data_IF_622959028046
#
_entry.id   IF_622959028046
#
_cell.length_a   1.000
_cell.length_b   1.000
_cell.length_c   1.000
_cell.angle_alpha   90.00
_cell.angle_beta   90.00
_cell.angle_gamma   90.00
#
_symmetry.space_group_name_H-M   'P 1'
#
loop_
_entity.id
_entity.type
_entity.pdbx_description
1 polymer ?
#
# COMPACT_ATOMS: atom_id res chain seq x y z
N UNK A 1 17.09 7.38 9.88
CA UNK A 1 15.45 7.61 10.26
C UNK A 1 15.38 8.09 8.85
N UNK A 2 14.04 7.99 8.32
CA UNK A 2 13.35 9.33 7.63
C UNK A 2 12.87 9.73 8.55
N UNK A 3 13.94 11.13 9.13
CA UNK A 3 13.10 11.75 10.63
C UNK A 3 11.58 12.40 10.07
N UNK A 4 10.96 12.47 11.34
CA UNK A 4 9.66 12.65 11.14
C UNK A 4 10.02 14.43 11.14
N UNK A 5 11.33 14.88 11.26
CA UNK A 5 11.44 16.37 10.35
C UNK A 5 10.94 16.80 8.86
N UNK A 6 10.97 15.76 8.20
CA UNK A 6 10.33 16.15 6.87
C UNK A 6 8.66 16.21 6.48
N UNK A 7 8.10 16.54 8.07
CA UNK A 7 7.01 16.71 7.81
C UNK A 7 6.20 18.22 7.46
N UNK A 8 7.46 19.05 7.42
CA UNK A 8 6.90 20.10 6.84
C UNK A 8 6.72 19.99 4.99
N UNK A 9 7.28 18.97 4.58
CA UNK A 9 6.94 19.02 2.83
C UNK A 9 5.78 18.61 2.45
N UNK A 10 4.94 17.71 3.66
CA UNK A 10 3.79 17.06 3.70
C UNK A 10 2.41 18.19 4.08
N UNK A 11 2.63 19.28 4.97
CA UNK A 11 1.74 20.02 5.75
C UNK A 11 0.72 21.00 4.79
N UNK A 12 1.74 21.12 3.20
CA UNK A 12 0.80 21.64 2.24
C UNK A 12 -0.23 21.19 1.96
N UNK A 13 -0.17 19.57 2.22
CA UNK A 13 -1.48 18.57 1.32
C UNK A 13 -2.53 18.59 2.60
N UNK A 14 -2.05 18.76 4.17
CA UNK A 14 -2.52 18.32 5.04
C UNK A 14 -3.17 19.35 5.77
N UNK A 15 -4.61 19.69 5.60
CA UNK A 15 -5.14 21.00 6.47
C UNK A 15 -4.95 21.09 7.71
N UNK A 16 -4.72 22.01 8.19
CA UNK A 16 -3.71 22.22 9.48
C UNK A 16 -4.63 21.72 10.82
N UNK A 17 -6.24 21.81 10.47
CA UNK A 17 -6.84 21.04 11.39
C UNK A 17 -6.64 19.60 11.99
N UNK A 18 -6.09 18.98 11.20
CA UNK A 18 -5.77 17.62 11.28
C UNK A 18 -4.23 17.19 11.35
N UNK A 19 -3.79 17.82 11.65
CA UNK A 19 -1.66 18.40 11.90
C UNK A 19 -1.66 17.55 13.42
N UNK A 20 -2.07 18.32 14.06
CA UNK A 20 -2.26 17.22 15.66
C UNK A 20 -2.60 16.36 16.12
N UNK A 21 -3.48 15.65 14.90
CA UNK A 21 -4.02 14.61 15.70
C UNK A 21 -2.72 13.15 14.62
N UNK A 22 -2.65 13.64 13.34
CA UNK A 22 -2.04 12.69 12.70
C UNK A 22 -0.62 12.64 13.21
N UNK A 23 0.22 14.15 13.55
CA UNK A 23 1.82 14.01 14.65
C UNK A 23 1.29 12.96 15.51
N UNK A 24 0.76 13.24 16.63
CA UNK A 24 -0.07 12.13 17.67
C UNK A 24 0.32 10.76 17.49
N UNK A 25 -0.43 10.41 15.93
CA UNK A 25 -0.30 8.98 15.18
C UNK A 25 0.74 8.37 15.36
N UNK A 26 1.21 9.64 14.50
CA UNK A 26 2.82 8.94 13.64
C UNK A 26 3.79 8.80 14.99
N UNK A 27 3.73 9.24 16.06
CA UNK A 27 4.42 8.63 17.03
C UNK A 27 4.33 7.41 17.95
N UNK A 28 2.96 6.98 17.49
CA UNK A 28 2.84 5.42 17.74
C UNK A 28 3.71 4.40 16.95
N UNK A 29 4.26 4.80 15.96
CA UNK A 29 4.86 3.45 15.08
C UNK A 29 5.71 3.02 16.14
N UNK A 30 5.81 1.45 15.77
CA UNK A 30 5.25 0.94 14.83
C UNK A 30 3.67 0.25 14.96
N UNK A 31 3.06 0.52 15.77
CA UNK A 31 1.96 0.65 15.52
C UNK A 31 0.79 1.57 15.38
N UNK A 32 0.25 0.94 14.24
CA UNK A 32 -0.79 1.32 12.92
C UNK A 32 -2.36 0.83 13.07
N UNK A 33 -2.87 0.55 14.60
CA UNK A 33 -3.95 0.39 14.69
C UNK A 33 -4.97 1.54 14.48
N UNK A 34 -4.18 2.60 14.45
CA UNK A 34 -5.30 4.32 14.41
C UNK A 34 -5.63 4.34 12.47
N UNK A 35 -5.07 3.55 12.34
CA UNK A 35 -5.26 3.22 10.55
C UNK A 35 -6.13 3.19 9.53
N UNK A 36 -6.89 2.30 9.97
CA UNK A 36 -7.67 1.57 9.45
C UNK A 36 -9.61 1.44 10.73
N UNK A 37 -10.26 1.97 10.40
CA UNK A 37 -11.45 1.66 10.97
C UNK A 37 -12.76 0.57 10.18
N UNK A 38 -13.86 0.71 10.55
CA UNK A 38 -14.75 -0.16 10.40
C UNK A 38 -15.13 0.40 8.72
N UNK A 39 -15.15 -0.72 7.96
CA UNK A 39 -15.85 -0.24 6.51
C UNK A 39 -17.21 0.46 6.41
N UNK A 40 -16.96 1.65 6.08
CA UNK A 40 -17.87 2.84 5.54
C UNK A 40 -19.16 1.89 5.17
N UNK A 41 -20.42 2.18 5.71
CA UNK A 41 -21.62 1.93 5.74
C UNK A 41 -21.99 2.35 4.23
N UNK A 42 -22.25 3.61 3.58
CA UNK A 42 -22.68 4.23 2.34
C UNK A 42 -21.76 3.38 1.47
N UNK A 43 -22.63 3.44 0.30
CA UNK A 43 -21.84 3.62 -1.42
C UNK A 43 -21.39 4.39 -1.63
N UNK A 44 -20.96 5.39 -1.05
CA UNK A 44 -20.02 6.48 -1.24
C UNK A 44 -18.62 6.35 -1.40
N UNK A 45 -18.17 6.36 -2.45
CA UNK A 45 -16.31 6.08 -3.35
C UNK A 45 -15.40 6.76 -2.47
N UNK A 46 -14.80 6.01 -1.68
CA UNK A 46 -13.49 6.94 -0.42
C UNK A 46 -12.43 6.00 -1.26
N UNK A 47 -11.19 7.33 -1.40
CA UNK A 47 -10.00 7.35 -1.93
C UNK A 47 -9.57 6.02 -0.77
N UNK A 48 -8.56 4.78 -0.47
CA UNK A 48 -8.17 4.25 0.21
C UNK A 48 -9.05 2.82 0.58
N UNK A 49 -10.35 2.95 -0.32
CA UNK A 49 -11.14 1.70 0.11
C UNK A 49 -10.59 0.62 -0.12
N UNK A 50 -10.77 -0.41 0.81
CA UNK A 50 -10.12 -1.77 0.66
C UNK A 50 -11.27 -2.67 0.71
N UNK A 51 -11.26 -3.36 -1.17
CA UNK A 51 -12.31 -4.19 -1.20
C UNK A 51 -11.96 -5.47 -1.61
N UNK A 52 -12.74 -6.55 -1.57
CA UNK A 52 -12.59 -8.05 -1.33
C UNK A 52 -12.95 -8.26 -3.11
N UNK A 53 -12.53 -9.48 -3.58
CA UNK A 53 -12.46 -9.99 -5.09
C UNK A 53 -12.80 -8.78 -5.93
N UNK A 54 -11.47 -8.21 -5.79
CA UNK A 54 -11.43 -7.50 -7.00
C UNK A 54 -10.08 -7.51 -7.99
N UNK A 55 -10.52 -8.01 -9.50
CA UNK A 55 -9.93 -8.17 -10.50
C UNK A 55 -8.23 -7.84 -10.92
N UNK A 56 -7.27 -7.91 -10.44
CA UNK A 56 -5.80 -7.32 -9.89
C UNK A 56 -5.60 -7.68 -12.01
N UNK A 57 -4.94 -7.19 -12.68
CA UNK A 57 -4.33 -7.48 -14.00
C UNK A 57 -2.67 -6.63 -14.09
N UNK A 58 -1.65 -8.03 -14.12
CA UNK A 58 -0.63 -7.45 -14.71
C UNK A 58 0.39 -8.44 -15.66
N UNK A 59 1.39 -7.70 -16.14
CA UNK A 59 1.92 -8.30 -17.29
C UNK A 59 3.19 -9.26 -16.73
N UNK A 60 3.25 -10.68 -17.23
CA UNK A 60 4.31 -11.40 -17.15
C UNK A 60 5.76 -11.05 -17.81
N UNK A 61 6.53 -12.01 -17.11
CA UNK A 61 8.05 -11.91 -17.92
C UNK A 61 7.76 -12.27 -19.41
N UNK A 62 6.54 -12.83 -20.05
CA UNK A 62 6.36 -13.28 -21.22
C UNK A 62 5.50 -12.21 -22.16
N UNK A 63 5.19 -11.11 -20.88
CA UNK A 63 4.09 -10.21 -21.77
C UNK A 63 2.71 -10.90 -22.03
N UNK A 64 2.68 -11.88 -21.19
CA UNK A 64 1.21 -12.51 -21.03
C UNK A 64 0.10 -11.86 -19.89
N UNK A 65 -0.87 -11.44 -20.21
CA UNK A 65 -1.69 -10.74 -19.24
C UNK A 65 -2.30 -12.28 -17.92
N UNK A 66 -1.54 -11.48 -17.23
CA UNK A 66 -2.51 -12.43 -16.04
C UNK A 66 -3.02 -11.92 -14.61
N UNK A 67 -4.09 -12.33 -15.08
CA UNK A 67 -5.26 -12.02 -13.66
C UNK A 67 -5.81 -12.58 -12.93
N UNK A 68 -6.33 -12.06 -11.50
CA UNK A 68 -6.56 -12.71 -10.45
C UNK A 68 -7.45 -11.87 -9.59
N UNK A 69 -8.33 -12.37 -8.73
CA UNK A 69 -9.04 -11.48 -7.78
C UNK A 69 -8.66 -11.38 -6.51
N UNK A 70 -8.22 -10.19 -6.19
CA UNK A 70 -7.67 -9.92 -4.89
C UNK A 70 -7.98 -9.02 -4.32
N UNK A 71 -8.11 -8.96 -2.78
CA UNK A 71 -8.20 -7.61 -1.93
C UNK A 71 -7.63 -6.73 -2.88
N UNK A 72 -7.98 -5.23 -2.78
CA UNK A 72 -7.52 -3.94 -3.08
C UNK A 72 -7.60 -2.91 -2.84
N UNK A 73 -6.63 -1.83 -2.64
CA UNK A 73 -6.96 -0.56 -2.40
C UNK A 73 -7.03 0.33 -3.52
N UNK A 74 -7.97 1.08 -3.32
CA UNK A 74 -8.76 2.16 -4.26
C UNK A 74 -7.45 3.43 -4.13
N UNK A 75 -7.20 3.46 -5.17
CA UNK A 75 -5.98 4.73 -5.23
C UNK A 75 -6.75 6.17 -5.83
N UNK A 76 -7.74 6.14 -6.50
CA UNK A 76 -8.48 7.53 -7.32
C UNK A 76 -8.38 8.25 -5.91
N UNK A 77 -8.56 9.72 -5.92
CA UNK A 77 -8.75 10.73 -5.16
C UNK A 77 -10.35 10.55 -5.28
N UNK A 78 -11.28 10.70 -3.95
CA UNK A 78 -12.33 10.90 -3.46
C UNK A 78 -13.30 11.56 -4.22
N UNK A 79 -12.43 13.28 -4.84
CA UNK A 79 -13.16 14.33 -5.97
C UNK A 79 -13.54 13.55 -7.35
N UNK A 80 -12.79 13.02 -7.83
CA UNK A 80 -12.26 12.28 -9.29
C UNK A 80 -13.05 11.12 -9.22
N UNK A 81 -13.83 10.83 -8.22
CA UNK A 81 -14.60 9.15 -7.85
C UNK A 81 -16.37 9.62 -8.25
N UNK A 82 -17.00 10.85 -8.46
CA UNK A 82 -18.10 11.03 -8.94
C UNK A 82 -18.24 10.33 -9.88
N UNK A 83 -19.78 10.24 -10.54
CA UNK A 83 -20.55 9.33 -11.77
C UNK A 83 -20.11 10.36 -12.47
N UNK A 84 -19.53 9.75 -14.24
CA UNK A 84 -19.39 10.04 -15.07
C UNK A 84 -18.26 11.23 -15.52
N UNK A 85 -17.45 10.74 -13.96
CA UNK A 85 -16.00 11.93 -14.74
C UNK A 85 -14.74 10.69 -15.11
N UNK A 86 -14.96 9.54 -14.49
CA UNK A 86 -13.92 8.57 -14.90
C UNK A 86 -14.36 7.39 -15.20
N UNK A 87 -14.14 6.48 -16.66
CA UNK A 87 -14.31 5.06 -16.63
C UNK A 87 -13.90 4.49 -15.98
N UNK A 88 -12.50 4.25 -15.48
CA UNK A 88 -11.96 3.87 -14.41
C UNK A 88 -11.07 4.07 -13.06
N UNK A 89 -11.22 3.03 -12.37
CA UNK A 89 -10.14 3.40 -10.67
C UNK A 89 -8.97 2.83 -10.95
N UNK A 90 -7.90 2.96 -10.34
CA UNK A 90 -6.62 2.47 -10.18
C UNK A 90 -6.85 2.09 -8.34
N UNK A 91 -6.20 0.16 -8.98
CA UNK A 91 -6.58 0.04 -7.97
C UNK A 91 -4.96 -0.73 -7.89
N UNK A 92 -4.63 -0.91 -6.07
CA UNK A 92 -3.62 -2.06 -5.66
C UNK A 92 -3.29 -3.35 -5.19
N UNK A 93 -2.98 -4.42 -5.32
CA UNK A 93 -3.61 -5.63 -5.08
C UNK A 93 -3.34 -5.24 -3.39
N UNK A 94 -3.97 -6.17 -2.31
CA UNK A 94 -3.33 -6.35 -0.97
C UNK A 94 -3.21 -7.76 -1.15
N UNK A 95 -2.07 -8.04 -0.11
CA UNK A 95 -1.76 -9.29 0.37
C UNK A 95 -1.70 -9.77 1.37
N UNK A 96 -1.41 -10.62 2.07
CA UNK A 96 -1.30 -11.31 3.60
C UNK A 96 -0.01 -10.97 4.17
N UNK A 97 0.54 -10.13 5.29
CA UNK A 97 2.17 -9.91 5.32
C UNK A 97 2.65 -10.77 5.49
N UNK A 98 1.74 -12.49 6.54
CA UNK A 98 2.96 -13.70 6.80
C UNK A 98 3.08 -14.34 5.78
N UNK A 99 1.76 -14.73 4.51
CA UNK A 99 2.17 -15.23 3.68
C UNK A 99 3.29 -14.38 2.55
N UNK A 100 3.51 -13.15 2.53
CA UNK A 100 4.48 -12.76 1.91
C UNK A 100 6.10 -12.82 2.31
N UNK A 101 5.83 -12.87 3.36
CA UNK A 101 7.28 -13.05 4.43
C UNK A 101 7.45 -14.33 4.14
N UNK A 102 6.53 -15.85 3.63
CA UNK A 102 7.17 -16.96 3.46
C UNK A 102 7.47 -16.95 2.31
N UNK A 103 6.64 -16.36 1.06
CA UNK A 103 6.88 -16.00 0.11
C UNK A 103 8.82 -15.77 -0.50
N UNK A 104 8.82 -14.73 0.48
CA UNK A 104 10.07 -14.25 0.30
C UNK A 104 11.68 -14.68 0.96
N UNK A 105 11.05 -15.85 1.95
CA UNK A 105 11.55 -17.02 2.44
C UNK A 105 12.01 -17.85 1.57
N UNK A 106 11.13 -18.00 0.96
CA UNK A 106 11.56 -19.14 0.08
C UNK A 106 11.68 -19.23 -1.18
N UNK A 107 11.93 -18.03 -1.82
CA UNK A 107 12.67 -17.62 -2.81
C UNK A 107 13.99 -16.98 -2.69
N UNK A 108 14.38 -16.68 -1.56
CA UNK A 108 15.74 -16.26 -1.03
C UNK A 108 16.53 -17.73 -1.05
N UNK A 109 15.89 -18.73 -0.46
CA UNK A 109 16.26 -20.07 -0.29
C UNK A 109 16.57 -20.81 -1.64
N UNK A 110 15.48 -20.65 -2.30
CA UNK A 110 16.23 -21.07 -3.74
C UNK A 110 16.87 -20.77 -4.60
N UNK A 111 17.38 -19.65 -4.20
CA UNK A 111 18.22 -18.66 -4.81
C UNK A 111 19.61 -19.51 -4.43
N UNK A 112 19.59 -20.54 -3.18
CA UNK A 112 20.69 -20.90 -2.90
C UNK A 112 20.80 -22.19 -2.91
N UNK A 113 20.90 -23.13 -4.39
CA UNK A 113 20.81 -24.38 -4.66
C UNK A 113 21.68 -25.28 -3.79
N UNK A 114 22.54 -24.90 -2.62
CA UNK A 114 23.23 -25.60 -1.69
C UNK A 114 23.24 -24.79 -0.59
N UNK A 115 22.43 -24.88 0.38
CA UNK A 115 22.77 -23.80 1.57
C UNK A 115 23.35 -24.79 3.32
N UNK A 116 24.35 -24.00 3.15
CA UNK A 116 25.08 -24.85 4.98
C UNK A 116 24.22 -24.38 5.55
N UNK A 117 24.00 -24.62 6.68
CA UNK A 117 23.18 -24.05 7.95
C UNK A 117 23.35 -22.57 8.51
N UNK A 118 25.02 -21.72 8.25
CA UNK A 118 25.39 -20.41 8.59
C UNK A 118 24.38 -19.79 7.35
N UNK A 119 24.42 -19.98 5.93
CA UNK A 119 23.57 -19.59 5.13
C UNK A 119 21.83 -19.25 5.49
N UNK A 120 21.07 -20.60 5.91
CA UNK A 120 19.94 -20.77 6.40
C UNK A 120 19.80 -19.38 7.39
N UNK A 121 20.43 -19.35 8.31
CA UNK A 121 20.81 -18.65 9.34
C UNK A 121 20.65 -17.01 8.73
N UNK A 122 21.23 -17.02 7.90
CA UNK A 122 21.32 -15.42 7.64
C UNK A 122 20.45 -14.98 6.19
N UNK A 123 19.48 -16.03 6.11
CA UNK A 123 18.06 -15.69 5.31
C UNK A 123 17.49 -15.47 6.12
N UNK A 124 17.18 -16.11 7.36
CA UNK A 124 16.10 -16.34 8.26
C UNK A 124 16.42 -14.62 8.78
N UNK A 125 17.68 -13.97 9.20
CA UNK A 125 18.36 -12.77 9.66
C UNK A 125 17.70 -11.84 9.04
N UNK A 126 18.03 -11.82 7.66
CA UNK A 126 17.47 -11.00 6.14
C UNK A 126 15.82 -10.73 6.04
N UNK A 127 15.22 -11.93 6.23
CA UNK A 127 13.58 -12.05 6.56
C UNK A 127 13.40 -11.32 7.60
N UNK A 128 13.87 -11.42 8.46
CA UNK A 128 13.21 -10.58 10.14
C UNK A 128 13.55 -8.90 9.70
N UNK A 129 14.90 -9.06 9.27
CA UNK A 129 14.87 -7.55 8.99
C UNK A 129 13.70 -6.81 7.78
N UNK A 130 13.67 -7.62 6.98
CA UNK A 130 12.52 -7.05 5.96
C UNK A 130 11.05 -6.56 6.59
N UNK A 131 11.15 -7.58 7.52
CA UNK A 131 9.35 -7.87 8.32
C UNK A 131 9.81 -6.75 8.89
N UNK A 132 10.78 -6.28 9.82
CA UNK A 132 10.70 -4.76 10.49
C UNK A 132 10.61 -3.43 9.85
N UNK A 133 11.24 -3.89 8.54
CA UNK A 133 11.32 -2.12 7.80
C UNK A 133 10.43 -2.19 6.66
N UNK A 134 9.01 -3.40 6.63
CA UNK A 134 8.02 -3.18 6.42
C UNK A 134 7.07 -2.72 7.17
N UNK A 135 6.88 -3.36 8.55
CA UNK A 135 5.93 -2.89 9.95
C UNK A 135 6.25 -1.89 10.15
N UNK A 136 7.83 -0.80 10.02
CA UNK A 136 7.91 0.42 9.99
C UNK A 136 7.62 1.16 9.07
N UNK A 137 7.29 0.72 7.94
CA UNK A 137 6.32 1.36 6.86
C UNK A 137 7.44 2.19 5.86
N UNK A 138 9.07 1.66 6.22
CA UNK A 138 9.98 2.50 5.60
C UNK A 138 10.13 2.43 3.59
N UNK A 139 9.95 0.90 3.41
CA UNK A 139 9.46 0.74 1.88
C UNK A 139 8.30 1.32 1.30
N UNK A 140 9.07 2.41 0.18
CA UNK A 140 8.08 3.50 -0.35
C UNK A 140 7.06 2.60 -1.24
N UNK A 141 7.56 1.49 -2.23
CA UNK A 141 6.55 0.65 -2.98
C UNK A 141 5.60 0.13 -2.31
N UNK A 142 5.77 -0.12 -1.22
CA UNK A 142 4.62 -1.26 -0.29
C UNK A 142 3.98 -0.58 0.87
N UNK A 143 3.20 -0.17 1.46
CA UNK A 143 1.82 0.54 2.29
C UNK A 143 1.65 -1.05 3.14
N UNK A 144 2.16 -1.02 4.37
CA UNK A 144 1.99 -2.03 5.82
C UNK A 144 0.61 -1.76 5.79
N UNK A 145 -0.51 -2.15 6.54
CA UNK A 145 -1.74 -1.60 7.22
C UNK A 145 -2.08 -2.64 8.26
N UNK A 146 -2.94 -2.43 9.03
CA UNK A 146 -2.76 -3.42 10.08
C UNK A 146 -3.79 -4.15 10.27
N UNK A 147 -4.59 -4.94 11.08
CA UNK A 147 -5.42 -5.90 10.87
C UNK A 147 -6.62 -5.68 10.39
N UNK A 148 -7.26 -6.31 9.60
CA UNK A 148 -8.48 -5.81 9.34
C UNK A 148 -9.28 -7.45 7.89
N UNK A 149 -10.40 -7.37 8.52
CA UNK A 149 -11.20 -8.53 7.63
C UNK A 149 -10.53 -10.14 7.86
N UNK A 150 -9.85 -10.60 6.93
CA UNK A 150 -9.00 -12.14 6.85
C UNK A 150 -7.69 -12.02 7.57
N UNK A 151 -6.71 -10.60 7.36
CA UNK A 151 -5.49 -10.32 7.73
C UNK A 151 -5.21 -10.31 8.69
N UNK A 152 -5.31 -11.03 9.87
CA UNK A 152 -5.06 -11.12 10.74
C UNK A 152 -3.21 -10.63 11.51
N UNK A 153 -2.80 -10.61 10.63
CA UNK A 153 -1.08 -10.06 10.38
C UNK A 153 -0.79 -8.97 10.01
N UNK A 154 -2.17 -8.53 9.91
CA UNK A 154 -1.94 -7.04 9.15
C UNK A 154 -1.90 -7.49 7.17
N UNK A 155 -2.21 -6.38 6.62
CA UNK A 155 -1.39 -7.13 5.02
C UNK A 155 -0.68 -5.54 4.26
N UNK A 156 -0.20 -6.16 3.02
CA UNK A 156 0.64 -5.10 2.32
C UNK A 156 -0.20 -4.91 1.26
N UNK A 157 0.07 -3.60 0.57
CA UNK A 157 -0.69 -2.93 -0.89
C UNK A 157 0.45 -2.92 -1.09
N UNK A 158 0.60 -3.67 -2.02
CA UNK A 158 1.59 -3.48 -3.22
C UNK A 158 1.80 -2.05 -4.01
N UNK A 159 1.67 -1.01 -3.79
CA UNK A 159 1.37 0.58 -4.81
C UNK A 159 2.44 0.55 -6.31
N UNK A 160 3.33 -1.11 -6.71
CA UNK A 160 4.11 -0.92 -7.59
C UNK A 160 3.25 -2.18 -8.74
N UNK A 161 2.15 -2.94 -8.33
CA UNK A 161 1.59 -3.62 -9.07
C UNK A 161 0.11 -2.68 -9.38
N UNK A 162 -0.28 -1.58 -9.43
CA UNK A 162 -1.26 -0.90 -9.94
C UNK A 162 -1.96 -1.05 -10.99
N UNK A 163 -3.32 -1.31 -11.22
CA UNK A 163 -3.78 -1.80 -12.72
C UNK A 163 -5.36 -0.91 -12.38
N UNK A 164 -5.37 -0.77 -13.76
CA UNK A 164 -7.03 0.33 -13.82
C UNK A 164 -7.95 -1.10 -14.16
N UNK A 165 -8.92 -0.38 -13.58
CA UNK A 165 -9.97 -1.65 -13.80
C UNK A 165 -11.72 -0.27 -13.64
N UNK A 166 -12.37 -1.01 -14.50
CA UNK A 166 -13.73 -0.05 -14.60
C UNK A 166 -14.54 0.17 -13.28
N UNK A 167 -14.87 1.33 -13.77
CA UNK A 167 -15.71 1.93 -11.99
C UNK A 167 -16.82 1.51 -11.82
N UNK A 168 -17.72 0.40 -12.80
CA UNK A 168 -18.81 -0.35 -12.93
C UNK A 168 -18.64 -1.45 -12.08
N UNK A 169 -17.27 -2.09 -12.00
CA UNK A 169 -16.88 -2.67 -11.17
C UNK A 169 -16.84 -2.44 -9.77
N UNK A 170 -16.46 -1.51 -9.31
CA UNK A 170 -15.94 -0.72 -8.22
C UNK A 170 -17.67 -0.24 -7.30
N UNK A 171 -18.50 -0.19 -7.94
CA UNK A 171 -20.12 0.38 -8.21
C UNK A 171 -20.45 -1.01 -7.65
N UNK A 172 -20.21 -2.30 -8.46
CA UNK A 172 -20.95 -3.20 -8.64
C UNK A 172 -19.94 -3.76 -6.03
N UNK A 173 -19.01 -4.10 -6.25
CA UNK A 173 -18.44 -4.17 -5.15
C UNK A 173 -18.97 -3.65 -3.57
N UNK A 174 -19.13 -1.67 -4.10
CA UNK A 174 -19.87 -1.12 -3.18
C UNK A 174 -21.71 -1.65 -2.90
N UNK A 175 -22.05 -1.74 -3.71
CA UNK A 175 -23.42 -2.48 -3.48
C UNK A 175 -23.22 -4.14 -2.96
N UNK A 176 -22.65 -4.94 -3.22
CA UNK A 176 -22.30 -6.28 -2.81
C UNK A 176 -21.59 -6.09 -1.32
N UNK A 177 -21.47 -4.71 -0.78
CA UNK A 177 -21.03 -4.74 0.26
C UNK A 177 -19.10 -5.80 0.53
N UNK A 178 -18.59 -5.52 -0.31
CA UNK A 178 -17.79 -6.17 -0.12
C UNK A 178 -16.21 -5.13 0.06
N UNK A 179 -16.71 -4.09 0.96
CA UNK A 179 -15.74 -3.28 1.72
C UNK A 179 -15.49 -3.64 2.62
N UNK A 180 -14.07 -4.67 3.29
CA UNK A 180 -13.04 -4.68 4.11
C UNK A 180 -13.06 -3.81 5.67
N UNK A 181 -12.72 -2.56 4.87
CA UNK A 181 -12.29 -1.73 6.18
C UNK A 181 -12.05 -0.38 5.01
N UNK A 182 -12.18 0.49 5.90
CA UNK A 182 -11.88 2.11 5.60
C UNK A 182 -10.92 2.90 6.36
N UNK A 183 -10.44 3.66 5.99
CA UNK A 183 -9.15 4.36 6.79
C UNK A 183 -9.82 5.65 7.46
N UNK A 184 -9.32 6.10 8.65
CA UNK A 184 -9.81 6.54 9.77
C UNK A 184 -9.26 8.11 8.66
N UNK A 185 -9.46 9.10 9.38
CA UNK A 185 -9.41 10.31 9.00
C UNK A 185 -7.66 11.04 9.06
N UNK A 186 -7.11 10.38 10.45
CA UNK A 186 -5.83 10.52 10.34
C UNK A 186 -4.67 9.04 9.56
N UNK A 187 -5.56 8.56 9.38
CA UNK A 187 -4.90 7.17 8.04
C UNK A 187 -4.92 7.09 6.63
N UNK A 188 -5.92 7.86 6.87
CA UNK A 188 -6.18 8.71 5.14
C UNK A 188 -4.71 9.73 4.92
N UNK A 189 -5.02 10.42 5.61
CA UNK A 189 -3.75 11.53 5.23
C UNK A 189 -2.36 10.79 5.51
N UNK A 190 -2.26 9.55 6.41
CA UNK A 190 -1.23 9.06 5.91
C UNK A 190 -0.55 8.34 4.68
N UNK A 191 -1.75 7.74 4.30
CA UNK A 191 -2.26 7.32 3.43
C UNK A 191 -1.48 8.70 1.86
N UNK A 192 -2.18 9.73 2.32
CA UNK A 192 -2.00 10.65 0.69
C UNK A 192 -0.10 10.81 0.76
N UNK A 193 0.45 10.94 2.39
CA UNK A 193 2.28 10.79 2.70
C UNK A 193 2.58 9.71 1.55
N UNK A 194 1.97 8.52 1.99
CA UNK A 194 2.77 7.41 1.46
C UNK A 194 2.65 7.39 -0.01
N UNK A 195 1.90 7.79 -0.62
CA UNK A 195 1.48 7.83 -2.25
C UNK A 195 2.45 9.41 -2.53
N UNK A 196 2.64 10.48 -1.58
CA UNK A 196 3.56 11.34 -2.54
C UNK A 196 4.88 10.98 -2.32
N UNK A 197 4.90 10.13 -1.00
CA UNK A 197 6.71 9.79 -1.13
C UNK A 197 6.68 8.39 -2.16
N UNK A 198 5.89 7.71 -2.38
CA UNK A 198 6.58 6.74 -3.54
C UNK A 198 6.31 6.96 -4.77
N UNK A 199 5.00 7.97 -5.18
CA UNK A 199 5.36 8.92 -6.59
C UNK A 199 6.35 9.70 -7.46
N UNK A 200 6.60 10.47 -5.90
CA UNK A 200 7.08 11.84 -6.21
C UNK A 200 8.70 11.85 -5.08
N UNK A 201 8.97 10.62 -5.02
CA UNK A 201 10.55 10.09 -4.61
C UNK A 201 11.41 11.48 -5.33
N UNK A 202 12.29 12.26 -4.61
CA UNK A 202 12.95 12.96 -5.43
C UNK A 202 14.44 12.03 -5.56
N UNK A 203 15.15 12.44 -6.81
CA UNK A 203 16.67 11.91 -6.83
C UNK A 203 17.44 11.63 -6.63
N UNK A 204 18.50 10.39 -6.48
CA UNK A 204 19.34 11.21 -6.05
C UNK A 204 20.53 11.50 -6.28
N UNK A 205 21.48 12.39 -6.01
CA UNK A 205 22.29 13.10 -6.64
C UNK A 205 23.29 12.40 -7.62
N UNK A 206 23.33 11.37 -7.41
CA UNK A 206 24.19 10.24 -8.44
C UNK A 206 22.56 10.39 -9.94
N UNK A 207 21.92 11.01 -9.86
CA UNK A 207 21.22 10.88 -11.50
C UNK A 207 21.51 12.21 -12.25
N UNK A 208 22.27 12.47 -13.03
CA UNK A 208 22.87 13.72 -13.82
C UNK A 208 21.63 13.76 -14.79
N UNK A 209 20.34 14.44 -14.70
CA UNK A 209 19.41 14.88 -16.52
C UNK A 209 20.58 15.62 -17.23
N UNK A 210 20.78 15.01 -18.50
CA UNK A 210 20.89 16.18 -19.49
C UNK A 210 20.31 17.02 -19.98
N UNK A 211 20.81 18.28 -19.75
CA UNK A 211 20.30 19.34 -20.44
C UNK A 211 19.93 19.29 -22.13
N UNK A 212 19.12 19.32 -22.44
CA UNK A 212 18.90 19.60 -24.18
C UNK A 212 18.72 20.83 -24.15
N UNK A 213 20.18 21.15 -24.73
CA UNK A 213 19.71 22.80 -25.29
C UNK A 213 19.22 22.89 -26.72
#
# INVERSE_FOLDING_TARGET
MAELDDFSRYARIIPKEHIPALSRDLKKIPDFSWLLGQPHQEIERLQGDLLRDFPTVYLDEKVEARSRNFTVMILNNTCDLPDGRLDFVTAAPVVDFNKYLEFERARRLKAHTQLGETEKARVEDSVRELARVIRQNKKTEILFVPKFGEFQGGALVLLHLVCSVSTKIYHEALRAKQRLASFTQTGFYFLLIKLTTHIARAESTQVMRKEVA
#
